data_IF_897550054050
#
_entry.id   IF_897550054050
#
_cell.length_a   1.000
_cell.length_b   1.000
_cell.length_c   1.000
_cell.angle_alpha   90.00
_cell.angle_beta   90.00
_cell.angle_gamma   90.00
#
_symmetry.space_group_name_H-M   'P 1'
#
loop_
_entity.id
_entity.type
_entity.pdbx_description
1 polymer ?
#
# COMPACT_ATOMS: atom_id res chain seq x y z
N UNK A 1 16.60 13.18 -5.30
CA UNK A 1 17.24 12.42 -5.03
C UNK A 1 16.80 11.20 -4.38
N UNK A 2 17.46 9.95 -4.71
CA UNK A 2 16.50 8.32 -4.49
C UNK A 2 17.46 8.36 -3.47
N UNK A 3 17.27 7.74 -2.80
CA UNK A 3 17.61 7.16 -1.52
C UNK A 3 16.98 5.89 -0.65
N UNK A 4 17.96 4.71 -1.08
CA UNK A 4 17.54 3.37 -0.36
C UNK A 4 16.85 3.61 0.96
N UNK A 5 15.78 2.98 1.18
CA UNK A 5 15.48 2.72 2.18
C UNK A 5 15.57 1.65 3.43
N UNK A 6 14.67 0.67 2.13
CA UNK A 6 14.96 -0.74 2.55
C UNK A 6 13.96 -1.50 1.53
N UNK A 7 13.45 -3.23 2.05
CA UNK A 7 12.79 -3.71 1.10
C UNK A 7 11.43 -3.25 1.99
N UNK A 8 10.29 -3.94 1.42
CA UNK A 8 8.86 -3.98 1.91
C UNK A 8 8.72 -5.25 2.47
N UNK A 9 8.08 -5.47 3.90
CA UNK A 9 7.85 -6.67 4.42
C UNK A 9 7.12 -7.77 3.84
N UNK A 10 6.47 -7.54 2.93
CA UNK A 10 5.91 -8.25 2.25
C UNK A 10 5.97 -9.10 0.77
N UNK A 11 6.45 -8.53 -0.22
CA UNK A 11 6.95 -8.54 -0.93
C UNK A 11 8.17 -8.11 -1.56
N UNK A 12 9.23 -8.03 -0.85
CA UNK A 12 10.43 -8.40 -0.52
C UNK A 12 11.07 -6.71 -1.62
N UNK A 13 9.97 -5.92 -2.46
CA UNK A 13 10.36 -4.48 -2.78
C UNK A 13 11.22 -3.71 -2.57
N UNK A 14 11.91 -3.18 -3.64
CA UNK A 14 12.78 -1.93 -2.57
C UNK A 14 11.82 -0.85 -2.58
N UNK A 15 11.88 -0.51 -1.47
CA UNK A 15 11.03 1.38 -1.11
C UNK A 15 12.66 2.21 -1.07
N UNK A 16 12.17 2.88 -1.47
CA UNK A 16 12.91 4.33 -1.80
C UNK A 16 12.19 5.76 -1.21
N UNK A 17 13.24 6.71 -0.60
CA UNK A 17 12.70 7.58 -0.50
C UNK A 17 13.30 8.71 -1.61
N UNK A 18 12.11 9.34 -2.55
CA UNK A 18 12.74 10.07 -3.73
C UNK A 18 11.89 11.74 -3.29
N UNK A 19 12.46 12.16 -3.52
CA UNK A 19 12.59 14.12 -3.15
C UNK A 19 12.32 14.29 -1.86
N UNK A 20 12.25 13.46 -0.98
CA UNK A 20 12.10 13.52 0.35
C UNK A 20 10.65 13.02 0.79
N UNK A 21 9.80 12.08 -0.38
CA UNK A 21 8.90 11.55 -0.13
C UNK A 21 9.29 10.00 -0.23
N UNK A 22 8.94 9.50 0.81
CA UNK A 22 8.55 8.07 0.94
C UNK A 22 7.61 6.73 -0.45
N UNK A 23 8.21 6.41 -1.03
CA UNK A 23 7.21 5.24 -1.92
C UNK A 23 7.25 4.29 -1.27
N UNK A 24 6.56 4.12 -0.27
CA UNK A 24 6.22 3.16 0.91
C UNK A 24 5.64 3.61 2.28
N UNK A 25 4.80 3.12 3.06
CA UNK A 25 4.73 3.44 3.97
C UNK A 25 4.93 2.55 5.44
N UNK A 26 5.05 3.41 6.33
CA UNK A 26 5.63 2.71 7.64
C UNK A 26 4.45 2.58 8.52
N UNK A 27 3.97 1.24 8.63
CA UNK A 27 2.82 0.52 9.73
C UNK A 27 2.91 1.02 11.10
N UNK A 28 2.18 0.86 11.94
CA UNK A 28 2.42 1.10 13.44
C UNK A 28 3.25 0.08 13.65
N UNK A 29 3.22 -0.77 13.59
CA UNK A 29 4.55 -1.80 14.05
C UNK A 29 5.94 -1.29 14.08
N UNK A 30 6.00 -0.19 12.50
CA UNK A 30 7.40 0.24 12.46
C UNK A 30 8.00 -0.77 10.92
N UNK A 31 7.05 -1.45 10.53
CA UNK A 31 6.90 -2.45 9.36
C UNK A 31 7.27 -1.50 7.89
N UNK A 32 7.96 -1.89 7.06
CA UNK A 32 7.94 -1.08 5.87
C UNK A 32 7.04 -1.85 4.69
N UNK A 33 6.26 -0.71 4.23
CA UNK A 33 5.61 -1.79 3.43
C UNK A 33 5.70 -0.52 2.30
N UNK A 34 5.52 -1.63 0.65
CA UNK A 34 5.16 -0.91 -0.39
C UNK A 34 3.63 -0.65 -0.37
N UNK A 35 3.48 1.04 -1.55
CA UNK A 35 2.12 0.97 -1.97
C UNK A 35 1.09 0.11 -2.13
N UNK A 36 1.26 -0.71 -2.73
CA UNK A 36 0.69 -2.11 -3.42
C UNK A 36 0.20 -2.87 -2.09
N UNK A 37 1.24 -3.39 -1.64
CA UNK A 37 0.92 -4.39 -0.17
C UNK A 37 -0.17 -3.44 0.45
N UNK A 38 0.28 -2.44 1.20
CA UNK A 38 -0.29 -1.62 1.78
C UNK A 38 -1.80 -0.99 1.57
N UNK A 39 -1.73 -1.42 0.26
CA UNK A 39 -3.43 -0.68 -0.33
C UNK A 39 -3.90 -2.11 0.03
N UNK A 40 -3.64 -3.13 -0.46
CA UNK A 40 -4.17 -4.96 -0.08
C UNK A 40 -4.64 -4.84 1.14
N UNK A 41 -3.66 -4.51 2.04
CA UNK A 41 -4.21 -4.82 2.86
C UNK A 41 -5.14 -3.61 3.97
N UNK A 42 -5.30 -2.52 3.56
CA UNK A 42 -5.93 -1.32 4.40
C UNK A 42 -7.37 -1.31 2.77
N UNK A 43 -7.19 -1.90 1.92
CA UNK A 43 -8.20 -1.29 1.04
C UNK A 43 -9.13 -3.11 0.89
N UNK A 44 -10.15 -3.34 0.74
CA UNK A 44 -10.34 -4.73 -0.06
C UNK A 44 -10.37 -4.69 -1.44
N UNK A 45 -10.04 -5.23 -2.11
CA UNK A 45 -10.20 -5.60 -3.44
C UNK A 45 -11.10 -4.97 -4.28
N UNK A 46 -11.75 -3.63 -4.40
CA UNK A 46 -12.73 -3.59 -5.65
C UNK A 46 -13.29 -4.44 -6.49
N UNK A 47 -12.63 -5.39 -6.62
CA UNK A 47 -13.10 -6.35 -7.88
C UNK A 47 -14.06 -7.47 -6.54
N UNK A 48 -14.45 -7.23 -5.88
CA UNK A 48 -15.66 -7.79 -4.77
C UNK A 48 -17.05 -6.78 -5.60
N UNK A 49 -16.78 -6.38 -6.91
CA UNK A 49 -18.15 -5.92 -7.26
C UNK A 49 -18.52 -6.37 -9.00
N UNK A 50 -17.84 -7.58 -8.73
CA UNK A 50 -18.61 -8.42 -9.82
C UNK A 50 -19.79 -9.28 -9.03
N UNK A 51 -20.25 -9.09 -7.93
CA UNK A 51 -21.30 -9.52 -7.42
C UNK A 51 -22.40 -8.62 -6.69
N UNK A 52 -23.15 -7.92 -7.58
CA UNK A 52 -24.37 -7.17 -6.94
C UNK A 52 -25.03 -6.53 -5.60
N UNK A 53 -23.81 -5.28 -5.58
CA UNK A 53 -24.56 -4.84 -4.61
C UNK A 53 -24.93 -3.42 -5.45
N UNK A 54 -26.55 -3.19 -4.85
CA UNK A 54 -27.59 -2.27 -5.17
C UNK A 54 -26.95 -0.80 -4.72
N UNK A 55 -27.13 0.23 -5.05
CA UNK A 55 -26.96 1.71 -4.65
C UNK A 55 -27.38 1.92 -3.32
N UNK A 56 -26.38 2.52 -2.16
CA UNK A 56 -27.23 3.01 -1.03
C UNK A 56 -27.85 3.90 -1.23
N UNK A 57 -29.43 3.73 -0.92
CA UNK A 57 -30.29 4.38 -1.01
C UNK A 57 -30.11 6.16 0.35
N UNK A 58 -29.80 7.11 -0.24
CA UNK A 58 -30.87 8.35 0.25
C UNK A 58 -30.34 9.45 -0.56
#
# INVERSE_FOLDING_TARGET
MKEYIGGCCQCDKEVYCMDGFLNGVVGDDGALYCFECYTDLHTPPETARREGLPPLDS
#
